data_IF_933403164809
#
_entry.id   IF_933403164809
#
_cell.length_a   1.000
_cell.length_b   1.000
_cell.length_c   1.000
_cell.angle_alpha   90.00
_cell.angle_beta   90.00
_cell.angle_gamma   90.00
#
_symmetry.space_group_name_H-M   'P 1'
#
loop_
_entity.id
_entity.type
_entity.pdbx_description
1 polymer ?
#
# COMPACT_ATOMS: atom_id res chain seq x y z
N UNK A 1 9.76 7.76 -4.83
CA UNK A 1 11.40 6.32 -4.84
C UNK A 1 10.48 5.46 -3.50
N UNK A 2 9.78 4.63 -4.18
CA UNK A 2 8.70 3.19 -3.38
C UNK A 2 10.41 2.48 -3.04
N UNK A 3 10.83 2.68 -2.03
CA UNK A 3 12.50 2.02 -1.84
C UNK A 3 11.73 0.72 -1.08
N UNK A 4 10.83 0.34 -0.46
CA UNK A 4 10.16 -1.32 0.54
C UNK A 4 9.54 -2.44 -0.32
N UNK A 5 10.17 -2.34 -1.93
CA UNK A 5 10.34 -3.30 -2.47
C UNK A 5 11.73 -4.44 -2.45
N UNK A 6 10.86 -5.63 -1.23
CA UNK A 6 11.89 -6.58 -1.00
C UNK A 6 13.05 -7.12 -2.36
N UNK A 7 14.28 -6.16 -2.25
CA UNK A 7 15.09 -6.63 -2.83
C UNK A 7 15.79 -7.92 -3.29
N UNK A 8 15.77 -8.41 -2.17
CA UNK A 8 15.72 -10.25 -2.42
C UNK A 8 14.42 -10.67 -3.50
N UNK A 9 13.58 -9.91 -3.65
CA UNK A 9 12.35 -10.85 -4.39
C UNK A 9 12.44 -10.26 -5.55
N UNK A 10 13.04 -8.93 -5.80
CA UNK A 10 13.54 -8.44 -6.78
C UNK A 10 14.84 -9.04 -7.70
N UNK A 11 15.83 -10.23 -7.13
CA UNK A 11 16.72 -10.66 -7.33
C UNK A 11 15.96 -12.52 -7.47
N UNK A 12 14.77 -12.70 -7.64
CA UNK A 12 14.14 -14.13 -7.27
C UNK A 12 14.97 -14.94 -6.57
N UNK A 13 15.11 -13.77 -4.92
CA UNK A 13 15.59 -14.88 -3.95
C UNK A 13 14.49 -14.26 -3.27
N UNK A 14 14.49 -15.82 -2.12
CA UNK A 14 13.52 -15.93 -1.37
C UNK A 14 13.99 -15.01 -0.08
N UNK A 15 12.84 -14.15 0.39
CA UNK A 15 13.36 -13.38 1.73
C UNK A 15 13.63 -13.96 2.82
N UNK A 16 13.20 -15.32 2.88
CA UNK A 16 14.07 -16.12 3.86
C UNK A 16 15.22 -16.93 4.30
N UNK A 17 15.93 -16.40 3.17
CA UNK A 17 17.11 -17.46 3.00
C UNK A 17 18.23 -16.05 3.08
N UNK A 18 17.75 -14.28 2.94
CA UNK A 18 18.21 -13.52 3.21
C UNK A 18 19.71 -13.26 4.32
N UNK A 19 19.69 -14.09 5.49
CA UNK A 19 20.99 -14.03 6.13
C UNK A 19 21.90 -14.95 5.72
N UNK A 20 21.52 -15.83 5.18
CA UNK A 20 22.88 -16.84 5.00
C UNK A 20 23.04 -17.53 3.20
N UNK A 21 22.77 -16.07 2.82
CA UNK A 21 23.16 -15.82 1.17
C UNK A 21 24.34 -15.49 1.13
N UNK A 22 25.11 -15.78 0.25
CA UNK A 22 26.64 -15.47 -0.38
C UNK A 22 26.43 -14.50 -1.47
N UNK A 23 27.72 -14.08 -1.36
CA UNK A 23 27.85 -12.51 -2.56
C UNK A 23 27.79 -13.36 -3.73
N UNK A 24 28.44 -14.53 -3.85
CA UNK A 24 28.35 -15.55 -5.01
C UNK A 24 27.21 -15.90 -5.65
N UNK A 25 25.82 -16.03 -4.52
CA UNK A 25 24.77 -16.51 -4.81
C UNK A 25 23.85 -15.35 -5.40
N UNK A 26 24.53 -14.05 -4.61
CA UNK A 26 23.50 -12.80 -5.10
C UNK A 26 24.22 -12.02 -6.58
N UNK A 27 25.37 -12.79 -6.85
CA UNK A 27 25.82 -12.50 -7.87
C UNK A 27 25.13 -13.22 -9.34
N UNK A 28 25.27 -14.71 -8.63
CA UNK A 28 24.62 -15.56 -9.68
C UNK A 28 23.10 -15.32 -9.98
N UNK A 29 22.33 -14.88 -9.31
CA UNK A 29 21.09 -14.67 -8.89
C UNK A 29 21.05 -13.40 -9.86
N UNK A 30 21.62 -12.37 -10.00
CA UNK A 30 21.44 -10.89 -10.90
C UNK A 30 21.92 -11.66 -12.40
N UNK A 31 22.84 -12.00 -12.52
CA UNK A 31 22.84 -12.47 -13.96
C UNK A 31 21.64 -13.29 -14.41
N UNK A 32 21.35 -14.19 -13.66
CA UNK A 32 20.33 -14.95 -14.14
C UNK A 32 19.06 -13.73 -14.71
N UNK A 33 18.64 -13.24 -13.32
CA UNK A 33 17.42 -12.08 -14.10
C UNK A 33 18.11 -10.85 -14.73
N UNK A 34 19.06 -10.51 -15.12
CA UNK A 34 19.63 -9.82 -16.34
C UNK A 34 19.48 -9.72 -17.32
N UNK A 35 19.47 -11.52 -17.79
CA UNK A 35 19.53 -11.95 -18.89
C UNK A 35 17.81 -12.09 -19.26
N UNK A 36 17.53 -12.13 -18.67
CA UNK A 36 15.48 -11.99 -18.71
C UNK A 36 15.24 -11.17 -18.93
N UNK A 37 15.65 -9.87 -17.93
CA UNK A 37 15.13 -8.72 -17.68
C UNK A 37 15.55 -7.43 -18.97
N UNK A 38 16.46 -7.86 -19.86
CA UNK A 38 17.38 -7.15 -20.84
C UNK A 38 16.50 -6.22 -21.55
N UNK A 39 16.67 -5.13 -21.55
CA UNK A 39 16.29 -4.39 -22.78
C UNK A 39 16.07 -4.75 -23.92
N UNK A 40 17.08 -5.36 -24.94
CA UNK A 40 17.46 -5.66 -25.93
C UNK A 40 16.82 -6.92 -26.55
N UNK A 41 16.45 -7.85 -25.05
CA UNK A 41 16.02 -8.96 -25.53
C UNK A 41 14.38 -8.78 -25.21
N UNK A 42 14.06 -7.53 -24.77
CA UNK A 42 12.56 -7.23 -24.26
C UNK A 42 11.88 -6.13 -25.13
N UNK A 43 12.43 -5.87 -26.39
CA UNK A 43 11.98 -4.18 -27.23
C UNK A 43 10.66 -4.05 -26.76
N UNK A 44 9.37 -5.27 -26.94
CA UNK A 44 8.08 -4.69 -27.32
C UNK A 44 7.99 -4.46 -25.54
N UNK A 45 8.72 -4.67 -24.75
CA UNK A 45 8.34 -3.90 -22.88
C UNK A 45 8.27 -2.65 -22.70
N UNK A 46 8.11 -1.97 -22.47
CA UNK A 46 8.35 -0.30 -21.85
C UNK A 46 8.71 -0.23 -20.65
N UNK A 47 8.60 -1.11 -19.77
CA UNK A 47 8.85 -1.57 -18.47
C UNK A 47 10.01 -2.53 -18.22
N UNK A 48 10.42 -3.06 -19.31
CA UNK A 48 11.87 -3.71 -19.30
C UNK A 48 13.26 -2.84 -18.74
N UNK A 49 13.27 -0.97 -18.87
CA UNK A 49 14.16 -0.62 -18.63
C UNK A 49 13.79 -0.32 -16.71
N UNK A 50 12.89 0.03 -16.60
CA UNK A 50 12.39 0.04 -15.26
C UNK A 50 12.25 -1.28 -14.14
N UNK A 51 12.27 -2.27 -14.65
CA UNK A 51 12.70 -3.41 -14.03
C UNK A 51 13.90 -3.66 -13.82
N UNK A 52 14.77 -3.45 -15.26
CA UNK A 52 16.76 -3.48 -14.72
C UNK A 52 16.94 -2.75 -14.03
N UNK A 53 16.12 -1.14 -13.94
CA UNK A 53 17.09 -0.39 -13.40
C UNK A 53 17.01 -0.76 -11.75
N UNK A 54 15.44 -1.43 -11.47
CA UNK A 54 15.29 -2.06 -9.79
C UNK A 54 16.16 -2.95 -9.72
N UNK A 55 16.15 -4.13 -10.55
CA UNK A 55 17.20 -5.04 -10.45
C UNK A 55 18.77 -4.46 -10.48
N UNK A 56 19.19 -3.76 -10.66
CA UNK A 56 20.42 -3.36 -10.47
C UNK A 56 21.05 -2.44 -9.20
N UNK A 57 19.81 -1.48 -8.38
CA UNK A 57 19.37 -0.92 -7.42
C UNK A 57 19.64 -1.89 -6.42
N UNK A 58 18.73 -2.69 -7.07
CA UNK A 58 18.75 -4.08 -5.23
C UNK A 58 19.88 -4.99 -5.52
N UNK A 59 20.92 -4.89 -6.75
CA UNK A 59 22.36 -5.88 -6.52
C UNK A 59 22.93 -5.10 -6.06
N UNK A 60 22.95 -3.66 -6.04
CA UNK A 60 23.98 -2.90 -5.14
C UNK A 60 24.09 -2.81 -3.96
N UNK A 61 22.79 -2.68 -3.44
CA UNK A 61 22.33 -2.56 -2.04
C UNK A 61 22.72 -3.96 -1.20
N UNK A 62 22.57 -5.46 -2.06
CA UNK A 62 22.89 -6.42 -1.07
C UNK A 62 24.49 -6.85 -1.51
N UNK A 63 24.95 -6.24 -2.33
CA UNK A 63 26.47 -6.55 -2.78
C UNK A 63 27.47 -5.87 -1.23
N UNK A 64 27.13 -4.70 -0.76
CA UNK A 64 27.75 -4.22 0.47
C UNK A 64 27.08 -4.57 1.21
N UNK A 65 27.92 -4.68 2.29
CA UNK A 65 27.87 -6.00 3.63
C UNK A 65 27.01 -5.15 4.49
N UNK A 66 27.57 -3.86 4.68
CA UNK A 66 26.77 -2.45 5.40
C UNK A 66 25.62 -1.94 5.32
N UNK A 67 25.24 -1.80 3.86
CA UNK A 67 24.06 -2.10 3.14
C UNK A 67 23.22 -2.67 3.30
N UNK A 68 23.45 -4.28 3.58
CA UNK A 68 23.03 -4.98 3.26
C UNK A 68 22.33 -5.40 4.79
N UNK A 69 23.23 -5.06 5.75
CA UNK A 69 22.68 -5.15 7.53
C UNK A 69 22.09 -4.14 7.58
N UNK A 70 22.25 -2.73 7.69
CA UNK A 70 21.36 -1.86 7.52
C UNK A 70 19.72 -2.25 6.84
N UNK A 71 19.98 -2.77 5.47
CA UNK A 71 18.36 -3.15 4.97
C UNK A 71 17.78 -4.45 5.62
N UNK A 72 18.80 -5.15 6.38
CA UNK A 72 17.82 -6.70 7.36
C UNK A 72 17.77 -5.77 8.46
N UNK A 73 18.15 -5.11 9.13
CA UNK A 73 17.96 -4.23 10.56
C UNK A 73 16.04 -3.47 9.99
N UNK A 74 16.34 -2.63 8.36
CA UNK A 74 14.98 -1.82 8.56
C UNK A 74 13.51 -3.37 8.37
N UNK A 75 14.42 -3.91 7.69
CA UNK A 75 13.22 -5.13 7.47
C UNK A 75 12.69 -5.95 9.18
N UNK A 76 14.05 -6.04 10.11
CA UNK A 76 13.09 -6.55 11.37
C UNK A 76 12.31 -4.91 11.87
N UNK A 77 12.69 -4.42 11.79
CA UNK A 77 12.02 -2.99 12.26
C UNK A 77 10.49 -3.22 11.90
N UNK A 78 10.36 -3.04 10.72
CA UNK A 78 9.19 -3.39 9.99
C UNK A 78 8.30 -4.23 10.46
N UNK A 79 9.24 -5.40 10.43
CA UNK A 79 8.04 -6.66 10.75
C UNK A 79 7.77 -6.58 11.97
N UNK A 80 8.33 -5.31 13.16
CA UNK A 80 7.98 -5.66 14.59
C UNK A 80 6.84 -4.50 14.29
N UNK A 81 6.91 -3.31 13.59
CA UNK A 81 6.20 -2.11 13.53
C UNK A 81 4.50 -3.34 12.94
N UNK A 82 4.71 -3.69 12.18
CA UNK A 82 3.72 -4.71 11.49
C UNK A 82 2.61 -5.40 12.44
N UNK A 83 3.63 -6.01 12.85
CA UNK A 83 2.93 -7.26 14.02
C UNK A 83 2.54 -6.44 15.36
N UNK A 84 3.13 -5.11 15.81
CA UNK A 84 2.64 -4.24 16.83
C UNK A 84 1.35 -3.66 15.87
N UNK A 85 1.82 -3.21 15.62
CA UNK A 85 -0.24 -2.64 14.63
C UNK A 85 -1.56 -3.49 14.89
N UNK A 86 -1.16 -4.68 14.27
CA UNK A 86 -1.96 -5.79 14.26
C UNK A 86 -2.24 -6.45 15.40
N UNK A 87 -1.45 -6.72 16.67
CA UNK A 87 -1.85 -6.35 17.99
C UNK A 87 -3.11 -5.61 18.98
N UNK A 88 -2.10 -4.40 18.53
CA UNK A 88 -3.29 -2.59 18.90
C UNK A 88 -4.62 -2.74 18.40
N UNK A 89 -4.74 -3.25 17.16
CA UNK A 89 -5.98 -3.48 16.30
C UNK A 89 -6.74 -4.10 17.12
N UNK A 90 -6.07 -5.75 17.13
CA UNK A 90 -6.96 -6.48 18.12
C UNK A 90 -7.31 -6.00 19.61
N UNK A 91 -6.21 -5.35 20.47
CA UNK A 91 -6.53 -4.70 21.91
C UNK A 91 -8.10 -3.76 21.62
N UNK A 92 -7.71 -3.16 20.71
CA UNK A 92 -9.26 -1.96 20.99
C UNK A 92 -10.19 -2.49 20.03
N UNK A 93 -10.58 -3.91 19.42
CA UNK A 93 -11.86 -3.88 19.08
C UNK A 93 -12.17 -5.02 20.37
N UNK A 94 -11.59 -5.95 21.09
CA UNK A 94 -11.98 -6.82 22.12
C UNK A 94 -12.02 -6.15 23.77
N UNK A 95 -11.81 -4.46 23.41
CA UNK A 95 -12.25 -3.51 24.50
C UNK A 95 -13.55 -2.89 24.15
N UNK A 96 -13.89 -2.66 23.35
CA UNK A 96 -15.12 -2.38 22.44
C UNK A 96 -16.05 -3.13 22.63
N UNK A 97 -15.91 -4.26 22.07
CA UNK A 97 -16.66 -5.42 22.81
C UNK A 97 -17.12 -5.79 23.70
N UNK A 98 -16.18 -5.75 25.22
CA UNK A 98 -16.72 -5.97 26.37
C UNK A 98 -17.13 -4.64 27.25
N UNK A 99 -16.88 -3.52 26.16
CA UNK A 99 -17.84 -2.24 26.78
C UNK A 99 -19.23 -2.23 26.44
N UNK A 100 -19.38 -2.54 25.27
CA UNK A 100 -20.78 -2.90 24.58
C UNK A 100 -21.56 -3.81 25.34
N UNK A 101 -20.97 -4.46 25.78
CA UNK A 101 -21.39 -6.04 26.58
C UNK A 101 -22.15 -5.46 27.79
N UNK A 102 -20.87 -4.58 28.55
CA UNK A 102 -20.95 -4.08 29.39
C UNK A 102 -22.34 -3.41 29.52
N UNK A 103 -22.78 -2.45 28.64
CA UNK A 103 -23.49 -1.18 28.39
C UNK A 103 -24.89 -2.04 28.17
N UNK A 104 -25.09 -2.99 27.54
CA UNK A 104 -26.31 -3.79 27.35
C UNK A 104 -26.76 -4.33 28.22
N UNK A 105 -25.36 -4.70 29.37
CA UNK A 105 -26.87 -5.82 30.62
C UNK A 105 -27.01 -4.54 31.63
N UNK A 106 -26.27 -3.27 31.36
CA UNK A 106 -26.72 -2.08 32.11
C UNK A 106 -28.23 -1.51 31.79
N UNK A 107 -28.71 -1.49 30.66
CA UNK A 107 -30.06 -0.97 29.89
C UNK A 107 -30.86 -2.09 30.09
N UNK A 108 -31.24 -1.97 30.98
CA UNK A 108 -33.00 -2.12 31.68
C UNK A 108 -33.96 -1.83 30.57
N UNK A 109 -34.90 -2.45 30.04
CA UNK A 109 -35.94 -2.08 29.37
C UNK A 109 -37.17 -0.84 30.16
N UNK A 110 -36.91 -0.14 29.94
CA UNK A 110 -38.17 1.13 30.01
C UNK A 110 -39.82 0.30 29.77
N UNK A 111 -40.25 0.20 29.98
CA UNK A 111 -41.61 -0.83 29.91
C UNK A 111 -42.34 1.14 29.75
N UNK A 112 -42.65 2.20 28.99
CA UNK A 112 -44.26 2.67 28.85
C UNK A 112 -45.32 1.83 28.80
N UNK A 113 -46.08 1.87 30.13
CA UNK A 113 -47.79 1.77 30.07
C UNK A 113 -48.26 2.56 28.71
N UNK A 114 -49.15 1.38 28.12
CA UNK A 114 -50.18 2.31 27.17
C UNK A 114 -51.75 2.47 27.72
N UNK A 115 -52.86 2.74 26.39
CA UNK A 115 -52.59 3.97 25.56
C UNK A 115 -53.22 4.96 26.12
N UNK A 116 -53.25 5.48 25.48
CA UNK A 116 -54.39 7.29 25.01
C UNK A 116 -54.28 7.82 23.39
N UNK A 117 -54.50 7.42 22.24
CA UNK A 117 -54.78 8.11 20.94
C UNK A 117 -55.70 8.97 21.39
N UNK A 118 -56.69 10.32 21.04
CA UNK A 118 -56.21 10.62 19.47
C UNK A 118 -55.50 11.48 19.24
N UNK A 119 -55.40 12.13 18.01
CA UNK A 119 -55.71 13.34 17.04
C UNK A 119 -54.30 13.74 16.27
N UNK A 120 -54.71 13.82 15.24
CA UNK A 120 -54.54 14.16 13.88
C UNK A 120 -53.27 15.13 13.53
N UNK A 121 -52.67 14.81 12.20
CA UNK A 121 -51.35 15.63 12.30
C UNK A 121 -50.81 17.00 11.62
N UNK A 122 -49.84 17.63 12.02
CA UNK A 122 -49.39 18.93 10.56
C UNK A 122 -48.35 17.68 10.01
N UNK A 123 -48.69 18.44 8.27
CA UNK A 123 -48.01 17.92 7.32
C UNK A 123 -46.20 18.25 7.69
N UNK A 124 -44.83 17.67 7.32
CA UNK A 124 -43.48 18.50 7.34
C UNK A 124 -43.47 18.77 5.90
N UNK A 125 -43.31 19.93 5.35
CA UNK A 125 -42.87 19.79 3.83
C UNK A 125 -41.32 19.37 4.37
N UNK A 126 -41.42 18.38 2.98
CA UNK A 126 -40.04 17.71 2.65
C UNK A 126 -38.78 18.73 2.59
N UNK A 127 -38.09 18.64 3.26
CA UNK A 127 -36.65 19.28 2.76
C UNK A 127 -35.89 18.60 1.66
N UNK A 128 -36.52 19.15 0.69
CA UNK A 128 -35.95 18.38 -0.69
C UNK A 128 -34.17 18.02 -0.87
N UNK A 129 -33.81 16.56 -0.90
CA UNK A 129 -32.72 16.35 -1.56
C UNK A 129 -32.35 17.28 -3.04
N UNK A 130 -32.62 18.65 -2.89
CA UNK A 130 -32.43 19.02 -4.36
C UNK A 130 -31.01 20.63 -4.10
N UNK A 131 -30.75 20.26 -2.73
CA UNK A 131 -29.80 21.94 -2.41
C UNK A 131 -28.38 20.92 -2.45
N UNK A 132 -28.19 19.50 -1.90
CA UNK A 132 -27.02 19.16 -1.92
C UNK A 132 -26.06 18.47 -2.96
N UNK A 133 -27.40 18.35 -4.53
CA UNK A 133 -26.48 17.60 -5.62
C UNK A 133 -26.22 18.32 -6.50
N UNK A 134 -26.42 19.54 -6.00
CA UNK A 134 -25.60 20.70 -6.87
C UNK A 134 -24.04 21.49 -6.38
N UNK A 135 -23.65 20.90 -5.68
CA UNK A 135 -22.25 21.16 -4.98
C UNK A 135 -21.13 20.48 -5.81
N UNK A 136 -21.80 18.74 -5.86
CA UNK A 136 -20.95 17.66 -6.23
C UNK A 136 -20.60 17.63 -7.62
N UNK A 137 -21.21 17.76 -8.53
CA UNK A 137 -20.99 18.18 -10.04
C UNK A 137 -20.15 19.59 -10.16
N UNK A 138 -20.03 20.40 -9.27
CA UNK A 138 -18.60 21.38 -9.73
C UNK A 138 -17.60 20.83 -9.13
N UNK A 139 -17.17 20.07 -8.44
CA UNK A 139 -15.98 19.74 -8.01
C UNK A 139 -15.16 18.66 -9.24
N UNK A 140 -16.48 17.71 -9.73
CA UNK A 140 -15.97 16.70 -11.13
C UNK A 140 -15.38 18.08 -12.24
N UNK A 141 -15.81 18.98 -12.18
CA UNK A 141 -15.31 20.15 -13.55
C UNK A 141 -13.90 20.16 -13.37
N UNK A 142 -13.76 20.15 -12.33
CA UNK A 142 -12.02 20.70 -11.81
C UNK A 142 -10.63 20.08 -12.18
N UNK A 143 -11.26 18.90 -12.45
CA UNK A 143 -9.94 17.48 -12.29
C UNK A 143 -10.05 17.17 -13.20
N UNK A 144 -11.27 17.78 -14.80
CA UNK A 144 -10.65 17.35 -16.28
C UNK A 144 -9.89 18.08 -16.76
N UNK A 145 -9.82 19.41 -16.70
CA UNK A 145 -8.99 20.05 -17.27
C UNK A 145 -7.52 20.43 -16.78
N UNK A 146 -6.74 19.25 -16.21
CA UNK A 146 -5.41 19.82 -15.48
C UNK A 146 -4.62 18.81 -15.78
N UNK A 147 -4.10 18.49 -16.74
CA UNK A 147 -3.12 17.42 -16.97
C UNK A 147 -2.67 17.35 -18.63
N UNK A 148 -1.94 17.51 -19.09
CA UNK A 148 -0.64 16.94 -20.07
C UNK A 148 0.60 17.79 -19.38
N UNK A 149 1.16 17.02 -18.70
CA UNK A 149 2.40 17.61 -18.39
C UNK A 149 3.23 16.53 -19.22
N UNK A 150 3.48 17.23 -20.57
CA UNK A 150 4.98 16.41 -21.16
C UNK A 150 5.84 15.95 -20.51
N UNK A 151 6.22 14.87 -20.10
CA UNK A 151 7.69 14.82 -19.60
C UNK A 151 8.27 14.00 -20.63
N UNK A 152 9.52 15.01 -21.58
CA UNK A 152 10.30 14.45 -22.73
C UNK A 152 11.16 13.43 -21.77
N UNK A 153 10.85 12.30 -22.05
CA UNK A 153 12.34 11.67 -21.44
C UNK A 153 13.43 11.78 -22.94
N UNK A 154 14.18 12.13 -22.20
CA UNK A 154 15.49 12.69 -22.84
C UNK A 154 16.79 11.53 -22.55
N UNK A 155 17.01 11.02 -24.26
CA UNK A 155 18.16 9.78 -24.29
C UNK A 155 19.31 10.18 -23.94
N UNK A 156 19.97 8.78 -23.68
CA UNK A 156 21.24 8.98 -24.03
C UNK A 156 22.09 8.21 -22.28
N UNK A 157 21.71 7.26 -21.86
CA UNK A 157 23.12 6.60 -21.58
C UNK A 157 23.38 5.15 -22.22
N UNK A 158 24.59 5.06 -22.73
CA UNK A 158 25.56 3.74 -22.78
C UNK A 158 25.34 2.65 -23.04
N UNK A 159 25.05 1.95 -24.02
CA UNK A 159 25.59 0.49 -24.19
C UNK A 159 26.33 -0.42 -23.64
N UNK A 160 26.23 -0.82 -22.34
CA UNK A 160 26.77 -1.83 -21.67
C UNK A 160 26.95 -3.20 -22.29
N UNK A 161 27.98 -3.65 -23.59
CA UNK A 161 27.84 -4.89 -23.44
C UNK A 161 28.72 -5.54 -22.73
N UNK A 162 27.72 -6.09 -22.42
CA UNK A 162 27.94 -7.56 -20.85
C UNK A 162 28.73 -8.84 -22.15
#
# INVERSE_FOLDING_TARGET
MSVLANHYSVLGLASAAGPNLTDEEISKAFKRMALRLHPDKNPRNPNAHSNFQRLLTSYNILKNPISRKEFDHLLQVQHQRQNQAQSCHHQTCNKRQREEQQQSSMKRPRHPMGPRMPSEPPKKPAFTMTEFFMEFDRIRKLVAEGGVHKVAVNEGYNHIRL
#
